data_IF_332685501160
#
_entry.id   IF_332685501160
#
_cell.length_a   1.000
_cell.length_b   1.000
_cell.length_c   1.000
_cell.angle_alpha   90.00
_cell.angle_beta   90.00
_cell.angle_gamma   90.00
#
_symmetry.space_group_name_H-M   'P 1'
#
loop_
_entity.id
_entity.type
_entity.pdbx_description
1 polymer ?
#
# COMPACT_ATOMS: atom_id res chain seq x y z
N UNK A 1 19.84 10.81 18.62
CA UNK A 1 20.28 11.49 20.31
C UNK A 1 20.39 13.19 20.39
N UNK A 2 20.87 13.75 19.48
CA UNK A 2 21.35 14.85 19.82
C UNK A 2 19.67 16.10 20.08
N UNK A 3 18.86 15.67 19.07
CA UNK A 3 17.77 16.29 19.08
C UNK A 3 16.61 15.73 19.94
N UNK A 4 16.52 14.22 20.76
CA UNK A 4 16.11 13.80 22.19
C UNK A 4 16.59 15.18 23.11
N UNK A 5 17.97 15.00 23.26
CA UNK A 5 18.57 16.20 24.23
C UNK A 5 18.03 17.84 24.05
N UNK A 6 17.96 18.33 23.19
CA UNK A 6 17.68 19.44 22.55
C UNK A 6 16.00 19.96 22.86
N UNK A 7 15.58 19.19 22.70
CA UNK A 7 13.77 19.20 22.72
C UNK A 7 13.44 18.63 23.85
N UNK A 8 14.58 17.71 24.41
CA UNK A 8 13.78 17.38 26.11
C UNK A 8 12.84 16.09 26.02
N UNK A 9 12.94 15.84 24.96
CA UNK A 9 11.85 14.60 24.72
C UNK A 9 12.42 13.56 23.86
N UNK A 10 11.70 11.96 24.29
CA UNK A 10 12.18 10.66 23.35
C UNK A 10 11.17 10.87 22.22
N UNK A 11 10.15 11.57 22.00
CA UNK A 11 9.01 11.37 21.21
C UNK A 11 8.93 12.53 20.56
N UNK A 12 10.08 13.47 20.48
CA UNK A 12 10.43 14.75 19.62
C UNK A 12 9.98 14.76 17.79
N UNK A 13 9.88 13.80 17.68
CA UNK A 13 9.52 13.19 15.89
C UNK A 13 8.10 13.14 15.80
N UNK A 14 7.39 12.97 17.44
CA UNK A 14 5.94 13.04 16.83
C UNK A 14 5.35 14.28 16.52
N UNK A 15 5.75 15.35 16.54
CA UNK A 15 5.73 16.93 16.20
C UNK A 15 5.40 16.99 14.47
N UNK A 16 6.28 16.23 14.02
CA UNK A 16 5.97 16.24 12.45
C UNK A 16 4.50 15.47 11.85
N UNK A 17 3.81 15.15 12.35
CA UNK A 17 2.55 15.05 12.26
C UNK A 17 1.78 14.57 13.63
N UNK A 18 1.19 16.06 13.79
CA UNK A 18 0.85 16.01 15.04
C UNK A 18 -1.11 15.62 15.64
N UNK A 19 -1.59 15.40 14.68
CA UNK A 19 -2.61 14.48 14.16
C UNK A 19 -2.19 13.40 14.64
N UNK A 20 -1.27 12.32 14.29
CA UNK A 20 -1.35 11.00 14.36
C UNK A 20 -0.79 10.60 15.40
N UNK A 21 -1.10 8.94 16.13
CA UNK A 21 -0.81 8.70 17.13
C UNK A 21 0.50 8.61 16.92
N UNK A 22 1.51 9.40 17.91
CA UNK A 22 3.37 9.06 17.86
C UNK A 22 3.61 9.72 16.79
N UNK A 23 2.78 10.63 16.18
CA UNK A 23 3.39 11.12 14.58
C UNK A 23 3.21 10.26 13.48
N UNK A 24 2.82 9.43 13.63
CA UNK A 24 2.74 8.58 12.48
C UNK A 24 3.98 7.62 12.14
N UNK A 25 4.87 7.47 13.04
CA UNK A 25 6.17 7.07 13.57
C UNK A 25 6.44 5.21 13.29
N UNK A 26 5.39 4.89 14.06
CA UNK A 26 5.06 3.31 14.56
C UNK A 26 3.72 3.21 15.02
N UNK A 27 3.42 1.70 14.09
CA UNK A 27 1.69 0.72 14.57
C UNK A 27 0.81 2.35 13.95
N UNK A 28 1.06 2.88 13.31
CA UNK A 28 0.26 3.77 12.43
C UNK A 28 -0.88 3.28 11.74
N UNK A 29 -1.93 3.63 12.62
CA UNK A 29 -3.71 2.76 12.22
C UNK A 29 -3.63 3.85 10.38
N UNK A 30 -4.24 3.35 10.01
CA UNK A 30 -4.84 3.59 8.27
C UNK A 30 -6.27 4.33 8.93
N UNK A 31 -6.40 3.52 9.28
CA UNK A 31 -8.16 4.28 9.80
C UNK A 31 -7.86 6.05 10.18
N UNK A 32 -6.93 6.03 11.22
CA UNK A 32 -6.67 7.36 11.66
C UNK A 32 -6.38 8.31 10.62
N UNK A 33 -4.97 7.65 9.42
CA UNK A 33 -5.05 8.82 8.79
C UNK A 33 -5.75 8.65 7.64
N UNK A 34 -6.68 8.22 7.43
CA UNK A 34 -8.31 8.21 6.11
C UNK A 34 -9.11 8.90 6.93
N UNK A 35 -9.40 8.86 8.26
CA UNK A 35 -10.47 10.10 8.91
C UNK A 35 -10.21 11.16 8.51
N UNK A 36 -8.56 11.58 8.59
CA UNK A 36 -8.19 13.05 8.21
C UNK A 36 -8.00 13.50 7.02
N UNK A 37 -8.37 12.83 5.94
CA UNK A 37 -8.32 12.89 4.20
C UNK A 37 -10.03 12.93 3.90
N UNK A 38 -9.88 13.87 2.61
CA UNK A 38 -11.17 13.87 2.39
C UNK A 38 -11.39 12.30 1.85
N UNK A 39 -12.79 12.21 1.56
CA UNK A 39 -13.17 10.68 1.00
C UNK A 39 -12.51 10.12 -0.14
N UNK A 40 -12.83 11.65 -1.36
CA UNK A 40 -12.24 11.29 -2.77
C UNK A 40 -10.63 10.95 -2.76
N UNK A 41 -9.92 10.96 -1.61
CA UNK A 41 -8.79 10.67 -1.60
C UNK A 41 -8.08 9.32 -1.60
N UNK A 42 -9.07 8.52 -1.05
CA UNK A 42 -8.80 6.94 -0.86
C UNK A 42 -9.52 6.40 -1.25
N UNK A 43 -8.87 4.84 -1.86
CA UNK A 43 -10.00 3.93 -2.38
C UNK A 43 -11.39 3.77 -1.25
N UNK A 44 -12.43 3.58 -1.10
CA UNK A 44 -13.79 2.72 -0.85
C UNK A 44 -12.88 1.71 0.23
N UNK A 45 -13.00 2.03 1.86
CA UNK A 45 -13.16 1.61 2.68
C UNK A 45 -13.74 1.03 4.04
N UNK A 46 -13.97 -0.21 3.92
CA UNK A 46 -14.85 -0.61 5.11
C UNK A 46 -13.73 -1.44 6.05
N UNK A 47 -14.40 -1.41 7.78
CA UNK A 47 -13.22 -1.62 9.24
C UNK A 47 -14.42 -2.78 9.46
N UNK A 48 -13.30 -3.83 9.42
CA UNK A 48 -14.20 -5.46 10.07
C UNK A 48 -13.26 -5.41 11.32
N UNK A 49 -14.17 -6.05 12.69
CA UNK A 49 -13.61 -6.71 13.79
C UNK A 49 -13.45 -8.03 13.33
N UNK A 50 -12.42 -8.69 13.85
CA UNK A 50 -12.00 -10.47 13.93
C UNK A 50 -13.48 -10.91 14.80
N UNK A 51 -13.81 -10.03 15.41
CA UNK A 51 -15.16 -10.49 16.69
C UNK A 51 -16.38 -10.67 15.77
N UNK A 52 -16.65 -10.55 14.55
CA UNK A 52 -17.77 -10.52 13.99
C UNK A 52 -17.97 -11.86 13.49
N UNK A 53 -19.10 -12.26 13.69
CA UNK A 53 -19.90 -13.02 12.67
C UNK A 53 -19.33 -13.27 11.52
N UNK A 54 -18.99 -14.04 10.33
CA UNK A 54 -18.66 -14.09 9.37
C UNK A 54 -19.76 -13.65 8.15
N UNK A 55 -21.16 -14.05 8.69
CA UNK A 55 -22.46 -13.22 8.08
C UNK A 55 -22.62 -11.85 7.85
N UNK A 56 -21.94 -11.41 9.28
CA UNK A 56 -22.22 -10.13 9.03
C UNK A 56 -21.40 -9.11 8.88
N UNK A 57 -20.07 -9.82 8.68
CA UNK A 57 -18.30 -9.49 7.49
C UNK A 57 -19.41 -9.96 6.03
N UNK A 58 -20.08 -10.76 5.17
CA UNK A 58 -20.84 -10.83 4.35
C UNK A 58 -21.71 -9.41 4.16
N UNK A 59 -22.38 -9.32 4.58
CA UNK A 59 -23.70 -8.45 4.73
C UNK A 59 -22.37 -7.10 5.22
N UNK A 60 -21.66 -6.67 5.27
CA UNK A 60 -20.98 -5.44 5.67
C UNK A 60 -20.26 -4.95 4.09
N UNK A 61 -19.84 -6.18 4.05
CA UNK A 61 -18.35 -5.72 2.63
C UNK A 61 -19.99 -5.66 1.46
N UNK A 62 -20.94 -6.82 0.87
CA UNK A 62 -22.21 -6.69 0.08
C UNK A 62 -22.94 -4.52 0.23
N UNK A 63 -23.09 -4.37 1.40
CA UNK A 63 -23.87 -3.02 1.74
C UNK A 63 -23.06 -1.54 1.70
N UNK A 64 -21.92 -1.89 1.63
CA UNK A 64 -20.71 -1.23 1.84
C UNK A 64 -20.67 -0.85 -0.22
N UNK A 65 -21.19 -1.85 -1.31
CA UNK A 65 -21.03 -1.71 -2.45
C UNK A 65 -19.68 -2.03 -3.32
N UNK A 66 -19.13 -3.46 -2.18
CA UNK A 66 -17.70 -3.71 -2.56
C UNK A 66 -18.05 -4.83 -3.57
N UNK A 67 -17.67 -5.11 -4.72
CA UNK A 67 -17.56 -6.61 -5.42
C UNK A 67 -15.87 -7.08 -5.76
N UNK A 68 -15.68 -8.58 -5.58
CA UNK A 68 -14.38 -8.83 -6.06
C UNK A 68 -14.17 -8.74 -7.42
N UNK A 69 -12.54 -8.68 -7.26
CA UNK A 69 -11.87 -8.71 -6.44
C UNK A 69 -11.72 -7.01 -5.52
N UNK A 70 -11.26 -7.44 -4.60
CA UNK A 70 -10.94 -6.41 -3.45
C UNK A 70 -9.90 -6.50 -2.58
N UNK A 71 -9.26 -5.79 -1.76
CA UNK A 71 -8.09 -5.85 -0.82
C UNK A 71 -8.52 -6.02 0.35
N UNK A 72 -7.73 -6.88 1.48
CA UNK A 72 -7.42 -6.82 2.50
C UNK A 72 -6.17 -6.27 3.34
N UNK A 73 -6.50 -5.95 4.31
CA UNK A 73 -5.10 -5.33 5.10
C UNK A 73 -5.10 -5.03 6.79
N UNK A 74 -4.42 -5.63 7.41
CA UNK A 74 -4.62 -5.08 8.93
C UNK A 74 -4.78 -3.24 8.95
N UNK A 75 -5.37 -2.70 10.02
CA UNK A 75 -5.73 -1.70 10.24
C UNK A 75 -4.35 -1.02 10.44
N UNK A 76 -3.47 -1.71 11.34
CA UNK A 76 -2.51 -1.18 11.68
C UNK A 76 -1.48 -2.61 11.27
N UNK A 77 -0.31 -2.27 10.45
CA UNK A 77 0.95 -3.16 10.04
C UNK A 77 1.57 -2.29 8.82
N UNK A 78 3.27 -3.33 8.92
CA UNK A 78 3.93 -2.80 8.15
C UNK A 78 4.11 -4.17 6.74
N UNK A 79 4.84 -3.34 6.04
CA UNK A 79 5.91 -4.39 4.51
C UNK A 79 4.64 -5.50 3.94
N UNK A 80 3.34 -4.72 3.83
CA UNK A 80 2.13 -6.01 3.24
C UNK A 80 1.97 -6.78 4.41
N UNK A 81 2.40 -6.93 5.57
CA UNK A 81 1.64 -8.32 6.17
C UNK A 81 0.55 -8.46 6.12
N UNK A 82 -0.26 -9.67 6.05
CA UNK A 82 -1.26 -9.95 6.09
C UNK A 82 -2.65 -9.08 4.87
N UNK A 83 -1.87 -8.70 4.17
CA UNK A 83 -1.86 -8.06 3.07
C UNK A 83 -2.70 -9.09 1.63
N UNK A 84 -3.85 -9.50 1.06
CA UNK A 84 -4.58 -10.13 0.49
C UNK A 84 -5.35 -9.20 -0.72
N UNK A 85 -5.21 -10.34 -1.93
CA UNK A 85 -6.16 -9.38 -2.86
C UNK A 85 -7.27 -10.73 -2.87
N UNK A 86 -8.42 -10.55 -2.88
CA UNK A 86 -9.84 -11.13 -2.16
C UNK A 86 -10.30 -11.40 -3.57
N UNK A 87 -10.56 -12.60 -4.27
CA UNK A 87 -11.15 -12.64 -5.64
C UNK A 87 -12.57 -13.41 -5.24
N UNK A 88 -12.46 -14.50 -3.99
CA UNK A 88 -13.90 -15.22 -4.05
C UNK A 88 -14.23 -15.14 -2.06
N UNK A 89 -15.90 -15.12 -1.91
CA UNK A 89 -15.99 -15.36 -0.44
C UNK A 89 -15.35 -16.25 0.24
N UNK A 90 -14.85 -17.44 -0.24
CA UNK A 90 -14.19 -18.64 0.83
C UNK A 90 -13.42 -18.02 0.94
N UNK A 91 -12.13 -17.25 -0.19
CA UNK A 91 -11.05 -16.62 0.54
C UNK A 91 -11.32 -15.54 1.32
N UNK A 92 -12.03 -15.09 1.24
CA UNK A 92 -12.78 -13.51 2.53
C UNK A 92 -12.79 -14.58 3.60
N UNK A 93 -13.60 -15.72 3.73
CA UNK A 93 -13.61 -16.46 4.92
C UNK A 93 -12.25 -16.78 5.99
N UNK A 94 -11.57 -17.46 4.95
CA UNK A 94 -10.60 -18.06 5.35
C UNK A 94 -9.70 -16.64 5.96
N UNK A 95 -9.64 -15.77 5.52
CA UNK A 95 -8.79 -14.61 5.97
C UNK A 95 -9.47 -14.15 7.13
N UNK A 96 -10.85 -14.19 7.18
CA UNK A 96 -11.21 -13.32 8.29
C UNK A 96 -10.98 -14.48 9.43
N UNK A 97 -11.86 -15.65 9.12
CA UNK A 97 -11.42 -16.77 10.31
C UNK A 97 -9.80 -17.09 11.17
N UNK A 98 -8.54 -16.59 10.62
CA UNK A 98 -7.30 -16.03 10.50
C UNK A 98 -6.98 -14.83 11.04
N UNK A 99 -7.74 -13.84 11.07
CA UNK A 99 -7.30 -12.69 11.16
C UNK A 99 -7.50 -12.38 12.48
N UNK A 100 -6.10 -11.88 13.54
CA UNK A 100 -6.54 -11.72 14.94
C UNK A 100 -6.61 -10.27 15.13
N UNK A 101 -6.91 -9.33 14.47
CA UNK A 101 -6.81 -7.99 14.56
C UNK A 101 -7.87 -7.47 13.90
N UNK A 102 -8.35 -6.06 14.18
CA UNK A 102 -9.19 -4.99 12.94
C UNK A 102 -8.44 -5.02 11.97
N UNK A 103 -9.26 -4.88 10.79
CA UNK A 103 -8.70 -5.14 9.04
C UNK A 103 -9.61 -4.38 8.16
N UNK A 104 -9.00 -3.87 7.54
CA UNK A 104 -10.15 -3.64 6.10
C UNK A 104 -10.36 -4.33 5.16
N UNK A 105 -11.10 -3.66 4.61
CA UNK A 105 -11.77 -4.27 3.54
C UNK A 105 -11.77 -2.86 2.20
N UNK A 106 -11.12 -3.07 1.17
CA UNK A 106 -10.53 -1.70 0.42
C UNK A 106 -11.01 -2.40 -1.00
N UNK A 107 -11.21 -1.19 -1.90
CA UNK A 107 -11.70 -1.25 -3.07
C UNK A 107 -10.29 -1.73 -3.91
N UNK A 108 -10.12 -2.67 -4.90
CA UNK A 108 -8.89 -3.06 -5.71
C UNK A 108 -9.03 -2.08 -6.51
N UNK A 109 -7.79 -0.91 -6.65
CA UNK A 109 -7.57 -0.07 -7.50
C UNK A 109 -6.46 -0.74 -8.38
N UNK A 110 -6.69 -0.74 -9.22
CA UNK A 110 -6.06 -1.20 -10.89
C UNK A 110 -5.41 -0.56 -12.01
N UNK A 111 -5.01 0.65 -11.13
CA UNK A 111 -4.33 1.39 -12.34
C UNK A 111 -3.03 1.20 -12.60
N UNK A 112 -2.41 1.02 -13.88
CA UNK A 112 -0.97 0.53 -14.10
C UNK A 112 0.27 2.05 -13.56
N UNK A 113 0.17 2.62 -13.53
CA UNK A 113 0.89 3.57 -12.76
C UNK A 113 0.63 3.54 -11.16
N UNK A 114 2.00 3.33 -10.15
CA UNK A 114 1.60 3.61 -9.04
C UNK A 114 2.90 4.51 -8.46
N UNK A 115 2.78 5.54 -8.10
CA UNK A 115 3.53 6.58 -7.85
C UNK A 115 3.95 7.04 -5.82
N UNK A 116 5.03 7.19 -5.46
CA UNK A 116 5.47 7.56 -4.06
C UNK A 116 5.81 8.71 -4.37
N UNK A 117 5.15 9.62 -3.81
CA UNK A 117 5.95 11.36 -3.03
C UNK A 117 6.42 11.42 -1.41
N UNK A 118 7.69 12.54 -1.71
CA UNK A 118 7.44 12.44 -0.19
C UNK A 118 7.73 14.02 -0.51
N UNK A 119 6.85 14.39 0.70
CA UNK A 119 6.61 15.51 0.46
C UNK A 119 6.96 16.40 1.82
N UNK A 120 7.19 17.70 2.30
CA UNK A 120 7.71 18.08 3.93
C UNK A 120 7.07 19.80 3.34
N UNK A 121 6.53 19.95 4.57
CA UNK A 121 5.98 21.22 5.06
C UNK A 121 6.47 22.07 6.21
N UNK A 122 7.30 22.81 6.52
CA UNK A 122 7.63 23.59 7.94
C UNK A 122 5.85 24.13 8.49
N UNK A 123 5.42 24.22 9.51
CA UNK A 123 4.10 24.51 10.32
C UNK A 123 4.31 25.93 10.16
N UNK A 124 4.76 27.09 9.99
CA UNK A 124 4.88 28.04 10.01
C UNK A 124 5.28 28.79 8.26
N UNK A 125 5.15 27.52 7.53
CA UNK A 125 5.35 27.74 6.09
C UNK A 125 3.63 27.70 5.45
N UNK A 126 3.26 28.67 4.50
CA UNK A 126 2.07 28.88 3.51
C UNK A 126 2.22 27.51 2.85
N UNK A 127 3.85 26.65 2.15
CA UNK A 127 4.15 25.82 1.14
C UNK A 127 4.92 24.83 1.87
N UNK A 128 4.48 23.83 1.28
CA UNK A 128 5.97 22.86 1.33
C UNK A 128 7.16 22.40 0.24
N UNK A 129 7.56 21.58 0.02
CA UNK A 129 8.04 21.01 -0.86
C UNK A 129 7.94 19.63 -1.31
N UNK A 130 7.96 19.57 -2.19
CA UNK A 130 8.14 17.87 -3.10
C UNK A 130 9.57 17.61 -2.65
N UNK A 131 10.37 16.14 -2.13
CA UNK A 131 11.62 16.02 -1.84
C UNK A 131 11.96 15.02 -2.94
N UNK A 132 11.24 14.03 -3.51
CA UNK A 132 11.31 12.90 -3.96
C UNK A 132 9.93 12.56 -5.07
N UNK A 133 9.74 12.56 -5.82
CA UNK A 133 8.72 12.09 -7.15
C UNK A 133 9.23 10.70 -7.79
N UNK A 134 8.63 9.22 -7.52
CA UNK A 134 8.87 8.44 -8.46
C UNK A 134 8.06 7.23 -8.56
N UNK A 135 7.90 6.52 -9.18
CA UNK A 135 7.13 5.36 -9.63
C UNK A 135 7.54 3.91 -9.19
N UNK A 136 7.00 3.27 -9.17
CA UNK A 136 7.18 2.06 -8.69
C UNK A 136 6.66 0.93 -9.58
N UNK A 137 7.57 0.37 -9.85
CA UNK A 137 7.01 -0.87 -10.79
C UNK A 137 7.36 -2.27 -10.35
N UNK A 138 6.53 -2.89 -10.60
CA UNK A 138 6.35 -4.45 -9.73
C UNK A 138 6.23 -5.28 -10.16
N UNK A 139 7.36 -6.06 -9.68
CA UNK A 139 8.28 -7.59 -10.05
C UNK A 139 7.17 -8.26 -11.03
N UNK A 140 7.14 -8.55 -12.16
CA UNK A 140 6.55 -9.39 -13.15
C UNK A 140 7.48 -9.93 -14.18
N UNK A 141 7.12 -11.27 -14.64
CA UNK A 141 8.09 -11.96 -15.74
C UNK A 141 6.99 -11.92 -16.94
N UNK A 142 8.07 -11.56 -18.46
CA UNK A 142 7.21 -11.82 -19.38
C UNK A 142 7.16 -13.26 -20.31
N UNK A 143 6.12 -14.17 -20.87
CA UNK A 143 6.28 -14.79 -21.35
C UNK A 143 7.35 -15.29 -22.65
N UNK A 144 8.26 -16.47 -22.91
CA UNK A 144 9.12 -16.26 -24.52
C UNK A 144 7.71 -17.45 -25.19
N UNK A 145 6.76 -18.09 -24.81
CA UNK A 145 6.06 -18.96 -25.29
C UNK A 145 6.70 -20.26 -25.19
N UNK A 146 7.37 -20.51 -24.64
CA UNK A 146 8.42 -22.25 -24.21
C UNK A 146 8.51 -22.63 -22.72
N UNK A 147 8.83 -21.67 -22.10
CA UNK A 147 9.10 -21.81 -20.81
C UNK A 147 8.40 -21.57 -20.11
N UNK A 148 8.16 -22.17 -18.81
CA UNK A 148 7.01 -22.49 -17.58
C UNK A 148 7.24 -21.31 -16.85
N UNK A 149 6.56 -21.13 -16.11
CA UNK A 149 6.80 -19.63 -15.00
C UNK A 149 7.64 -19.96 -14.09
N UNK A 150 7.66 -21.20 -13.70
CA UNK A 150 9.08 -21.42 -12.48
C UNK A 150 10.47 -21.53 -13.41
N UNK A 151 10.19 -21.75 -14.66
CA UNK A 151 11.60 -21.44 -15.49
C UNK A 151 11.89 -20.14 -15.67
N UNK A 152 11.44 -19.36 -16.23
CA UNK A 152 11.20 -17.82 -16.05
C UNK A 152 11.57 -17.04 -15.19
N UNK A 153 10.80 -17.40 -13.37
CA UNK A 153 11.42 -17.25 -12.39
C UNK A 153 13.09 -17.39 -12.12
N UNK A 154 13.39 -18.60 -12.62
CA UNK A 154 14.79 -19.06 -12.22
C UNK A 154 15.88 -18.16 -13.35
N UNK A 155 15.37 -17.58 -14.69
CA UNK A 155 16.05 -17.13 -15.19
C UNK A 155 16.71 -15.39 -15.32
N UNK A 156 15.47 -15.19 -14.32
CA UNK A 156 15.42 -13.44 -14.01
C UNK A 156 15.99 -13.00 -13.02
N UNK A 157 16.64 -14.18 -11.75
CA UNK A 157 17.65 -14.11 -10.64
C UNK A 157 16.76 -12.88 -9.73
N UNK A 158 15.51 -13.08 -9.84
CA UNK A 158 14.52 -11.87 -9.08
C UNK A 158 15.20 -11.36 -7.69
N UNK A 159 15.93 -12.29 -7.12
CA UNK A 159 16.04 -12.73 -5.76
C UNK A 159 14.51 -12.68 -4.87
N UNK A 160 13.55 -12.81 -5.80
CA UNK A 160 12.41 -13.57 -4.83
C UNK A 160 12.10 -14.42 -4.89
N UNK A 161 12.12 -15.16 -3.91
CA UNK A 161 11.85 -16.74 -3.71
C UNK A 161 10.24 -17.20 -3.65
N UNK A 162 10.03 -18.30 -4.02
CA UNK A 162 8.99 -19.18 -4.27
C UNK A 162 7.88 -19.09 -3.00
N UNK A 163 8.63 -19.04 -1.97
CA UNK A 163 7.39 -18.22 -0.42
C UNK A 163 7.12 -17.34 -0.86
N UNK A 164 7.52 -16.36 -2.13
CA UNK A 164 6.89 -14.64 -2.47
C UNK A 164 5.67 -14.94 -3.26
N UNK A 165 5.71 -15.60 -4.04
CA UNK A 165 4.44 -16.44 -4.87
C UNK A 165 3.76 -16.98 -4.84
N UNK A 166 2.54 -16.46 -4.73
CA UNK A 166 1.31 -18.12 -4.05
C UNK A 166 1.02 -18.03 -5.46
N UNK A 167 1.26 -18.60 -6.17
CA UNK A 167 1.31 -19.33 -7.46
C UNK A 167 1.22 -21.22 -6.74
N UNK A 168 0.10 -21.67 -7.46
CA UNK A 168 -0.02 -22.81 -7.09
C UNK A 168 0.74 -23.70 -8.04
N UNK A 169 1.02 -24.95 -7.43
CA UNK A 169 2.40 -25.79 -8.18
C UNK A 169 1.88 -26.11 -9.93
N UNK A 170 0.43 -25.76 -9.84
CA UNK A 170 0.35 -26.17 -11.39
C UNK A 170 -0.03 -25.21 -12.07
N UNK A 171 0.06 -23.63 -11.82
CA UNK A 171 0.11 -22.79 -12.71
C UNK A 171 2.03 -22.51 -12.85
N UNK A 172 2.59 -22.84 -11.62
CA UNK A 172 4.29 -22.74 -11.96
C UNK A 172 4.89 -23.26 -13.08
N UNK A 173 4.06 -25.13 -13.42
CA UNK A 173 4.07 -25.26 -14.54
C UNK A 173 3.56 -25.22 -15.52
N UNK A 174 3.01 -24.01 -15.59
CA UNK A 174 2.42 -23.51 -16.59
C UNK A 174 3.58 -22.65 -17.64
N UNK A 175 3.02 -22.62 -19.19
CA UNK A 175 3.93 -22.11 -19.98
C UNK A 175 2.61 -20.39 -20.29
N UNK A 176 3.65 -19.71 -20.22
CA UNK A 176 3.29 -18.50 -20.67
C UNK A 176 3.19 -18.39 -22.06
N UNK A 177 2.29 -17.37 -22.55
CA UNK A 177 2.45 -17.12 -23.73
C UNK A 177 3.54 -15.92 -24.22
N UNK A 178 4.12 -15.83 -25.70
CA UNK A 178 5.28 -15.05 -25.99
C UNK A 178 4.07 -13.51 -25.64
N UNK A 179 4.80 -12.48 -25.08
CA UNK A 179 4.62 -11.55 -24.72
C UNK A 179 3.67 -11.28 -23.42
N UNK A 180 2.98 -12.16 -23.46
CA UNK A 180 1.76 -12.33 -21.92
C UNK A 180 2.98 -12.04 -20.56
N UNK A 181 2.58 -10.98 -19.90
CA UNK A 181 3.11 -10.52 -18.31
C UNK A 181 2.05 -11.33 -17.18
N UNK A 182 2.87 -11.06 -16.49
CA UNK A 182 2.43 -11.50 -15.08
C UNK A 182 3.08 -11.05 -14.21
N UNK A 183 2.37 -10.25 -12.84
CA UNK A 183 2.22 -9.84 -11.66
C UNK A 183 2.50 -10.68 -11.04
N UNK A 184 4.26 -10.53 -10.32
CA UNK A 184 4.57 -11.12 -9.37
C UNK A 184 4.23 -11.11 -7.78
N UNK A 185 3.82 -9.72 -7.25
CA UNK A 185 3.52 -9.56 -6.24
C UNK A 185 2.70 -8.15 -6.35
N UNK A 186 1.54 -7.75 -6.18
CA UNK A 186 0.44 -6.54 -5.92
C UNK A 186 1.12 -5.34 -4.61
N UNK A 187 1.94 -6.07 -3.90
CA UNK A 187 2.71 -5.47 -3.32
C UNK A 187 3.73 -4.07 -3.91
N UNK A 188 3.61 -3.12 -3.91
CA UNK A 188 4.74 -1.98 -3.97
C UNK A 188 5.76 -2.04 -3.36
N UNK A 189 6.58 -3.00 -2.85
CA UNK A 189 7.61 -2.47 -1.65
C UNK A 189 8.84 -3.34 -2.37
N UNK A 190 10.15 -3.02 -1.72
CA UNK A 190 11.81 -4.03 -2.05
C UNK A 190 11.61 -5.03 -1.76
N UNK A 191 11.42 -5.25 -0.49
CA UNK A 191 10.97 -7.01 -0.25
C UNK A 191 10.36 -7.82 -1.29
N UNK A 192 9.25 -7.32 -1.81
CA UNK A 192 8.50 -8.05 -2.19
C UNK A 192 8.76 -7.56 -3.94
N UNK A 193 9.98 -7.36 -4.52
CA UNK A 193 11.05 -7.31 -5.64
C UNK A 193 10.39 -5.78 -6.42
N UNK A 194 9.55 -4.91 -6.09
CA UNK A 194 9.18 -3.71 -6.44
C UNK A 194 10.50 -3.05 -6.99
N UNK A 195 10.65 -2.72 -8.06
CA UNK A 195 11.48 -1.47 -8.22
C UNK A 195 11.59 0.16 -8.42
N UNK A 196 12.36 1.24 -8.25
CA UNK A 196 11.65 2.48 -7.84
C UNK A 196 12.55 3.41 -9.43
N UNK A 197 11.89 4.14 -10.18
CA UNK A 197 12.06 4.49 -10.46
C UNK A 197 12.37 6.72 -10.63
N UNK A 198 13.13 7.45 -10.18
CA UNK A 198 13.10 8.76 -10.37
C UNK A 198 11.77 9.17 -11.02
N UNK A 199 11.13 10.34 -10.82
CA UNK A 199 10.54 10.91 -11.88
C UNK A 199 10.44 12.56 -11.26
N UNK A 200 11.53 12.56 -10.52
CA UNK A 200 11.32 13.81 -9.89
C UNK A 200 11.63 15.33 -10.97
N UNK A 201 12.27 15.19 -11.96
CA UNK A 201 12.15 15.97 -13.08
C UNK A 201 10.80 16.66 -13.89
N UNK A 202 9.37 15.88 -12.97
CA UNK A 202 8.25 15.90 -13.41
C UNK A 202 7.28 16.61 -12.37
N UNK A 203 8.62 17.26 -10.88
CA UNK A 203 7.51 18.40 -10.25
C UNK A 203 7.17 19.11 -11.21
N UNK A 204 6.19 19.53 -10.74
CA UNK A 204 5.49 21.16 -10.82
C UNK A 204 5.00 21.88 -9.81
N UNK A 205 4.55 23.15 -10.61
CA UNK A 205 3.74 23.56 -9.00
C UNK A 205 2.55 23.17 -8.90
N UNK A 206 1.61 22.82 -9.67
CA UNK A 206 0.19 22.04 -9.65
C UNK A 206 0.17 20.95 -8.96
N UNK A 207 1.42 20.30 -8.73
CA UNK A 207 1.31 19.05 -7.76
C UNK A 207 1.98 19.42 -6.64
N UNK A 208 2.41 20.19 -6.38
CA UNK A 208 3.03 20.97 -5.21
C UNK A 208 1.76 21.50 -4.29
N UNK A 209 1.05 22.24 -5.46
CA UNK A 209 -0.07 22.84 -4.31
C UNK A 209 -1.48 21.56 -4.44
N UNK A 210 -1.21 20.60 -4.23
CA UNK A 210 -2.72 19.41 -4.24
C UNK A 210 -1.69 19.15 -3.25
N UNK A 211 -0.75 18.48 -2.85
CA UNK A 211 -0.18 18.47 -1.84
C UNK A 211 0.12 19.28 -0.61
N UNK A 212 0.15 20.50 -0.63
CA UNK A 212 -0.23 22.10 0.02
C UNK A 212 -1.40 21.51 0.71
N UNK A 213 -2.15 21.44 -0.32
CA UNK A 213 -3.58 21.48 0.22
C UNK A 213 -4.07 20.41 1.20
N UNK A 214 -3.65 18.97 0.76
CA UNK A 214 -3.74 17.74 1.21
C UNK A 214 -3.13 18.29 3.38
N UNK A 215 -1.65 18.53 2.82
CA UNK A 215 -1.09 19.01 3.61
C UNK A 215 -1.85 19.40 4.92
N UNK A 216 -2.42 21.08 4.73
CA UNK A 216 -3.16 21.88 5.82
C UNK A 216 -4.51 21.12 6.10
N UNK A 217 -4.86 20.29 5.47
CA UNK A 217 -6.28 19.97 5.90
C UNK A 217 -6.26 18.75 7.09
N UNK A 218 -4.53 17.72 6.43
CA UNK A 218 -4.63 16.79 7.36
C UNK A 218 -3.71 17.48 8.69
N UNK A 219 -2.93 18.21 8.25
CA UNK A 219 -1.69 18.68 9.44
C UNK A 219 -0.93 17.78 9.22
N UNK A 220 -0.59 16.93 8.46
CA UNK A 220 0.66 16.17 7.65
C UNK A 220 1.92 17.33 6.84
N UNK A 221 2.77 17.02 8.02
CA UNK A 221 3.90 18.18 7.73
C UNK A 221 5.08 17.26 7.07
N UNK A 222 5.25 15.83 7.42
CA UNK A 222 6.29 15.75 6.94
C UNK A 222 5.62 13.85 6.66
N UNK A 223 5.80 13.38 5.16
CA UNK A 223 4.99 12.40 4.57
C UNK A 223 4.93 11.64 3.42
N UNK A 224 5.41 10.46 3.34
CA UNK A 224 5.11 9.84 2.41
C UNK A 224 3.66 9.08 1.48
N UNK A 225 3.34 9.74 0.47
CA UNK A 225 2.35 9.80 -0.33
C UNK A 225 2.49 8.04 -1.21
N UNK A 226 1.45 7.25 -1.00
CA UNK A 226 1.78 6.50 -2.02
C UNK A 226 0.41 6.04 -3.03
N UNK A 227 0.35 6.57 -3.88
CA UNK A 227 -0.64 6.87 -5.25
C UNK A 227 -1.04 6.05 -6.12
N UNK A 228 -1.96 5.55 -6.59
CA UNK A 228 -2.59 4.53 -8.01
C UNK A 228 -2.59 5.84 -8.71
#
# INVERSE_FOLDING_TARGET
FWYMLRSRAVWFFSTSNPTLTFGGFEGESKKEMYDLLPENYFPKTIYISPRQPFEQVQQNVYSGGFSYPFIVKPDVGMEGILFRKIDSEYQLETYHRRMPVEYMVQEFVDYPLEIGIFYYRHPQNASGSITALFSKKLPSISGDGFSTIKELLEKEQTGITEELFKLDEGELDSVLGRGDRINLSFIGNRYHGATFHDLSGQIDERLLNRFDTISHGSRFYYRRYDIK
#
